data_IF_162929032387
#
_entry.id   IF_162929032387
#
_cell.length_a   1.000
_cell.length_b   1.000
_cell.length_c   1.000
_cell.angle_alpha   90.00
_cell.angle_beta   90.00
_cell.angle_gamma   90.00
#
_symmetry.space_group_name_H-M   'P 1'
#
loop_
_entity.id
_entity.type
_entity.pdbx_description
1 polymer ?
#
# COMPACT_ATOMS: atom_id res chain seq x y z
N UNK A 1 -10.61 -4.52 -13.16
CA UNK A 1 -10.57 -3.18 -12.55
C UNK A 1 -10.62 -3.47 -11.31
N UNK A 2 -9.24 -2.93 -9.77
CA UNK A 2 -9.33 -3.53 -8.75
C UNK A 2 -11.12 -2.61 -7.92
N UNK A 3 -11.86 -3.57 -7.60
CA UNK A 3 -12.89 -3.00 -6.58
C UNK A 3 -12.92 -2.86 -5.27
N UNK A 4 -13.33 -1.90 -4.96
CA UNK A 4 -13.00 -1.19 -3.42
C UNK A 4 -12.55 -2.22 -2.03
N UNK A 5 -13.43 -3.54 -2.20
CA UNK A 5 -13.18 -5.06 -1.55
C UNK A 5 -11.64 -5.30 -1.43
N UNK A 6 -11.28 -5.47 -2.86
CA UNK A 6 -9.71 -5.74 -3.38
C UNK A 6 -8.88 -5.02 -2.32
N UNK A 7 -9.03 -3.60 -2.89
CA UNK A 7 -8.32 -2.06 -2.07
C UNK A 7 -8.20 -2.50 -0.36
N UNK A 8 -9.25 -2.86 0.05
CA UNK A 8 -9.51 -2.91 1.61
C UNK A 8 -8.86 -4.32 1.95
N UNK A 9 -8.74 -5.29 0.87
CA UNK A 9 -8.34 -6.83 1.36
C UNK A 9 -6.35 -6.53 1.39
N UNK A 10 -6.01 -5.32 -0.06
CA UNK A 10 -4.61 -5.37 -0.32
C UNK A 10 -4.30 -4.47 1.18
N UNK A 11 -4.74 -3.83 1.29
CA UNK A 11 -4.23 -2.83 2.99
C UNK A 11 -4.62 -3.50 3.96
N UNK A 12 -5.07 -4.54 4.14
CA UNK A 12 -5.23 -5.77 5.12
C UNK A 12 -4.25 -6.57 5.13
N UNK A 13 -3.59 -6.63 4.03
CA UNK A 13 -2.25 -7.85 3.86
C UNK A 13 -1.17 -7.24 4.20
N UNK A 14 -0.91 -5.71 3.65
CA UNK A 14 0.10 -4.86 3.63
C UNK A 14 0.27 -4.89 5.57
N UNK A 15 -1.08 -4.73 6.42
CA UNK A 15 -0.88 -4.31 8.05
C UNK A 15 -0.51 -5.52 8.32
N UNK A 16 -0.64 -6.74 7.90
CA UNK A 16 -0.56 -8.35 7.98
C UNK A 16 0.89 -8.38 8.05
N UNK A 17 1.12 -7.63 7.08
CA UNK A 17 2.94 -7.90 6.74
C UNK A 17 3.49 -7.10 7.73
N UNK A 18 3.43 -5.83 8.22
CA UNK A 18 3.75 -5.08 8.74
C UNK A 18 3.80 -6.11 10.16
N UNK A 19 2.71 -6.28 10.31
CA UNK A 19 2.92 -7.11 12.17
C UNK A 19 4.00 -8.24 11.87
N UNK A 20 4.00 -9.06 10.88
CA UNK A 20 4.72 -9.90 10.58
C UNK A 20 6.33 -9.57 10.47
N UNK A 21 7.04 -8.39 10.03
CA UNK A 21 8.18 -8.18 10.12
C UNK A 21 8.69 -7.59 11.48
N UNK A 22 7.34 -6.69 12.45
CA UNK A 22 8.02 -6.38 13.80
C UNK A 22 8.12 -8.15 14.17
N UNK A 23 7.39 -9.08 14.40
CA UNK A 23 7.60 -10.44 14.55
C UNK A 23 9.11 -10.87 14.08
N UNK A 24 9.05 -10.65 13.39
CA UNK A 24 10.79 -11.15 12.93
C UNK A 24 12.20 -10.76 13.38
N UNK A 25 11.62 -9.45 13.58
CA UNK A 25 13.15 -8.52 13.95
C UNK A 25 12.74 -9.06 15.35
N UNK A 26 11.72 -8.60 16.61
CA UNK A 26 11.22 -9.37 17.82
C UNK A 26 12.42 -10.50 18.28
N UNK A 27 12.11 -11.69 16.85
CA UNK A 27 12.75 -13.17 16.98
C UNK A 27 14.24 -13.37 16.41
N UNK A 28 14.83 -11.90 15.68
CA UNK A 28 15.45 -11.93 15.12
C UNK A 28 16.49 -12.42 13.52
N UNK A 29 15.19 -13.02 12.95
CA UNK A 29 15.18 -13.41 12.00
C UNK A 29 15.49 -12.48 10.97
N UNK A 30 15.28 -10.99 10.98
CA UNK A 30 15.83 -10.13 10.38
C UNK A 30 16.35 -8.88 11.23
N UNK A 31 17.27 -8.18 10.45
CA UNK A 31 18.10 -6.60 10.45
C UNK A 31 16.82 -5.77 10.81
N UNK A 32 16.85 -4.66 11.94
CA UNK A 32 15.91 -3.68 11.96
C UNK A 32 16.11 -2.71 10.71
N UNK A 33 17.64 -2.75 10.02
CA UNK A 33 17.30 -2.15 8.46
C UNK A 33 16.54 -2.83 7.41
N UNK A 34 16.37 -4.52 7.74
CA UNK A 34 15.92 -4.70 6.62
C UNK A 34 14.25 -4.61 6.99
N UNK A 35 13.34 -4.73 8.31
CA UNK A 35 12.55 -4.17 8.63
C UNK A 35 12.40 -2.68 7.94
N UNK A 36 13.39 -2.03 8.26
CA UNK A 36 12.69 -0.22 8.00
C UNK A 36 12.43 0.14 6.66
N UNK A 37 13.85 -0.87 5.58
CA UNK A 37 13.81 -0.64 4.46
C UNK A 37 12.37 -1.56 3.49
N UNK A 38 11.35 -2.48 4.12
CA UNK A 38 10.48 -3.05 3.66
C UNK A 38 9.39 -2.42 4.51
N UNK A 39 9.22 -1.64 5.77
CA UNK A 39 8.18 -0.70 6.05
C UNK A 39 7.88 0.37 4.80
N UNK A 40 8.61 0.53 4.50
CA UNK A 40 9.01 2.43 3.55
C UNK A 40 8.20 2.22 2.62
N UNK A 41 8.38 0.45 2.16
CA UNK A 41 7.34 0.33 0.79
C UNK A 41 6.24 -0.45 1.17
N UNK A 42 6.06 -0.65 2.52
CA UNK A 42 4.54 -0.88 2.47
C UNK A 42 3.70 0.50 2.86
N UNK A 43 4.40 1.38 3.89
CA UNK A 43 3.80 3.19 3.54
C UNK A 43 3.54 3.25 2.39
N UNK A 44 4.37 3.43 1.31
CA UNK A 44 3.76 3.92 0.08
C UNK A 44 2.74 3.12 -0.41
N UNK A 45 3.04 1.52 -0.22
CA UNK A 45 1.75 0.97 -0.77
C UNK A 45 0.52 1.34 0.12
N UNK A 46 0.22 1.06 0.96
CA UNK A 46 -0.89 1.87 1.83
C UNK A 46 -0.94 3.41 1.18
N UNK A 47 -0.26 4.50 0.98
CA UNK A 47 -0.86 5.71 0.82
C UNK A 47 -1.66 6.05 -0.42
N UNK A 48 -1.49 4.81 -1.33
CA UNK A 48 -1.74 4.49 -3.02
C UNK A 48 -2.88 3.86 -3.05
N UNK A 49 -3.03 2.92 -2.08
CA UNK A 49 -4.62 1.76 -1.68
C UNK A 49 -5.88 3.19 -0.93
N UNK A 50 -5.18 4.19 -0.37
CA UNK A 50 -6.23 5.15 0.32
C UNK A 50 -6.49 6.23 -0.78
N UNK A 51 -5.22 6.53 -1.29
CA UNK A 51 -5.23 7.64 -2.67
C UNK A 51 -6.35 7.03 -3.60
N UNK A 52 -6.07 5.44 -3.52
CA UNK A 52 -7.19 4.94 -5.13
C UNK A 52 -8.48 4.88 -4.25
N UNK A 53 -8.73 4.59 -3.18
CA UNK A 53 -10.42 4.71 -2.49
C UNK A 53 -11.18 6.32 -2.61
N UNK A 54 -9.88 6.99 -2.54
CA UNK A 54 -10.24 8.70 -1.92
C UNK A 54 -10.85 9.16 -3.76
N UNK A 55 -10.18 8.70 -4.51
CA UNK A 55 -10.23 9.10 -5.94
C UNK A 55 -11.46 8.49 -6.49
N UNK A 56 -11.50 6.95 -6.13
CA UNK A 56 -13.06 6.48 -6.39
C UNK A 56 -14.51 6.74 -6.01
N UNK A 57 -14.28 7.17 -4.62
CA UNK A 57 -15.20 8.16 -3.94
C UNK A 57 -15.44 9.47 -4.63
N UNK A 58 -14.43 9.86 -5.25
CA UNK A 58 -14.86 11.50 -5.61
C UNK A 58 -15.44 11.16 -6.98
N UNK A 59 -14.80 10.45 -7.53
CA UNK A 59 -15.62 10.40 -9.01
C UNK A 59 -17.06 9.49 -8.83
N UNK A 60 -17.36 8.93 -8.07
CA UNK A 60 -19.23 8.40 -7.23
C UNK A 60 -20.05 9.34 -7.16
N UNK A 61 -19.54 10.44 -6.29
CA UNK A 61 -20.00 11.90 -6.14
C UNK A 61 -20.17 12.39 -6.93
N UNK A 62 -19.26 12.58 -7.82
CA UNK A 62 -19.05 13.46 -8.98
C UNK A 62 -20.08 13.33 -10.18
N UNK A 63 -20.94 11.81 -10.07
CA UNK A 63 -21.63 10.69 -10.64
C UNK A 63 -20.77 10.66 -12.01
N UNK A 64 -20.01 10.23 -12.06
CA UNK A 64 -18.54 9.79 -12.81
C UNK A 64 -18.60 8.12 -12.73
N UNK A 65 -18.14 7.63 -13.38
CA UNK A 65 -17.49 5.55 -13.43
C UNK A 65 -16.36 5.97 -12.83
N UNK A 66 -16.69 5.44 -11.53
CA UNK A 66 -15.16 5.31 -10.32
C UNK A 66 -14.15 4.07 -10.87
N UNK A 67 -14.66 3.28 -11.56
CA UNK A 67 -13.64 2.34 -11.98
C UNK A 67 -12.74 2.77 -13.31
N UNK A 68 -13.09 3.43 -13.41
CA UNK A 68 -12.04 5.13 -14.52
C UNK A 68 -11.33 5.70 -13.19
N UNK A 69 -10.89 5.32 -12.17
CA UNK A 69 -10.22 5.81 -11.29
C UNK A 69 -8.72 4.49 -11.49
N UNK A 70 -7.55 5.08 -11.92
CA UNK A 70 -5.96 4.79 -12.69
C UNK A 70 -5.45 4.76 -10.96
N UNK A 71 -5.23 3.31 -10.37
CA UNK A 71 -3.86 3.71 -9.18
C UNK A 71 -2.82 4.68 -10.52
N UNK A 72 -2.84 5.52 -10.08
CA UNK A 72 -1.13 6.46 -10.37
C UNK A 72 0.05 5.74 -9.95
N UNK A 73 0.39 5.22 -11.06
CA UNK A 73 1.81 3.95 -10.68
C UNK A 73 2.45 4.89 -9.85
N UNK A 74 3.22 4.40 -8.54
CA UNK A 74 4.32 5.17 -7.72
C UNK A 74 4.67 5.81 -8.08
N UNK A 75 4.86 7.44 -8.35
CA UNK A 75 5.93 7.88 -9.21
C UNK A 75 7.06 7.00 -8.89
N UNK A 76 7.82 6.48 -9.83
CA UNK A 76 9.19 5.51 -9.46
C UNK A 76 9.92 5.64 -8.01
N UNK A 77 9.58 5.53 -7.24
CA UNK A 77 10.67 5.03 -5.94
C UNK A 77 11.73 4.54 -6.38
N UNK A 78 12.29 5.42 -7.50
CA UNK A 78 14.01 5.07 -8.15
C UNK A 78 14.33 5.55 -6.51
N UNK A 79 15.44 4.08 -6.28
CA UNK A 79 16.53 3.96 -5.33
C UNK A 79 16.27 4.32 -4.25
N UNK A 80 16.28 2.97 -3.63
CA UNK A 80 16.55 2.23 -2.36
C UNK A 80 17.04 0.78 -2.65
N UNK A 81 17.66 0.40 -3.85
CA UNK A 81 18.92 0.11 -4.05
C UNK A 81 20.24 0.59 -4.59
N UNK A 82 20.83 0.72 -3.46
CA UNK A 82 22.25 1.19 -3.52
C UNK A 82 22.97 0.90 -2.33
#
# INVERSE_FOLDING_TARGET
MATDKQIHEHINDLIAEEHDLRAKVGRGDITPDAENSRLSQIEVSLDQAWDLLRQRQAKRDAGQDPDAAATRPADVVEKYLD
#
